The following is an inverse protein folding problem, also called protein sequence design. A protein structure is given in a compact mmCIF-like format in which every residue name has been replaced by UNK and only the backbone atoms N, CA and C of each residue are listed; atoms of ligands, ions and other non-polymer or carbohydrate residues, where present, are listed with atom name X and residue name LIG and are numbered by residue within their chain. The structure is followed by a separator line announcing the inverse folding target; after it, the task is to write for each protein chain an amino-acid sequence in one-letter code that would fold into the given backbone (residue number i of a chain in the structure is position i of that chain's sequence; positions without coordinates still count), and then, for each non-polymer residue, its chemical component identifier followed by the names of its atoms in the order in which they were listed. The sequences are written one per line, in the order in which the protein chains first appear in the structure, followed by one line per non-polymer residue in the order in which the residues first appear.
data_IF_440101811293
#
_entry.id   IF_440101811293
#
_cell.length_a   1.000
_cell.length_b   1.000
_cell.length_c   1.000
_cell.angle_alpha   90.00
_cell.angle_beta   90.00
_cell.angle_gamma   90.00
#
_symmetry.space_group_name_H-M   'P 1'
#
loop_
_entity.id
_entity.type
_entity.pdbx_description
1 polymer ?
#
# COMPACT_ATOMS: atom_id res chain seq x y z
N UNK A 1 2.74 8.15 2.88
CA UNK A 1 2.15 6.81 3.56
C UNK A 1 3.14 5.32 3.25
N UNK A 2 2.26 5.56 2.07
CA UNK A 2 2.77 3.56 1.34
C UNK A 2 4.37 3.57 0.18
N UNK A 3 4.70 4.34 0.25
CA UNK A 3 5.91 4.72 -0.77
C UNK A 3 6.40 5.50 -0.62
N UNK A 4 7.49 5.82 -1.35
CA UNK A 4 8.46 7.19 -1.22
C UNK A 4 8.83 7.70 -2.28
N UNK A 5 9.34 8.64 -2.83
CA UNK A 5 9.20 9.09 -4.35
C UNK A 5 10.98 8.64 -4.28
N UNK A 6 11.97 8.25 -3.55
CA UNK A 6 13.34 8.67 -3.79
C UNK A 6 13.43 6.81 -4.16
N UNK A 7 12.75 5.93 -3.66
CA UNK A 7 12.77 4.58 -3.56
C UNK A 7 12.69 4.65 -5.67
N UNK A 8 11.39 5.62 -6.48
CA UNK A 8 11.53 4.96 -7.29
C UNK A 8 13.23 5.74 -8.51
N UNK A 9 13.85 6.49 -7.62
CA UNK A 9 14.76 7.28 -8.08
C UNK A 9 15.73 6.65 -8.00
N UNK A 10 15.82 5.38 -7.09
CA UNK A 10 16.70 4.34 -6.62
C UNK A 10 16.33 3.56 -7.45
N UNK A 11 15.40 3.15 -7.96
CA UNK A 11 15.22 1.98 -8.93
C UNK A 11 15.82 2.56 -10.38
N UNK A 12 15.26 3.63 -10.83
CA UNK A 12 15.64 3.92 -12.07
C UNK A 12 17.20 4.27 -11.89
N UNK A 13 18.07 4.43 -10.98
CA UNK A 13 19.41 4.62 -10.96
C UNK A 13 20.03 3.35 -10.85
N UNK A 14 19.65 1.75 -10.26
CA UNK A 14 19.32 0.86 -10.59
C UNK A 14 19.68 0.01 -11.78
N UNK A 15 18.34 0.51 -12.97
CA UNK A 15 18.33 0.00 -13.80
C UNK A 15 19.14 0.59 -14.71
N UNK A 16 19.82 1.94 -15.10
CA UNK A 16 20.49 2.38 -15.48
C UNK A 16 21.80 1.77 -15.36
N UNK A 17 22.28 1.42 -14.00
CA UNK A 17 23.16 0.69 -13.52
C UNK A 17 23.52 -0.88 -14.10
N UNK A 18 22.51 -1.60 -14.72
CA UNK A 18 22.23 -2.38 -14.65
C UNK A 18 21.97 -2.58 -16.23
N UNK A 19 22.11 -1.57 -17.04
CA UNK A 19 21.90 -1.27 -18.25
C UNK A 19 20.95 -1.96 -19.01
N UNK A 20 19.53 -1.60 -18.57
CA UNK A 20 18.63 -1.36 -18.50
C UNK A 20 17.65 -0.44 -19.84
N UNK A 21 17.46 -1.16 -21.34
CA UNK A 21 16.71 -0.11 -21.74
C UNK A 21 15.14 0.09 -21.81
N UNK A 22 14.66 -0.86 -21.02
CA UNK A 22 13.44 -0.72 -21.31
C UNK A 22 12.85 -0.83 -19.57
N UNK A 23 12.67 0.03 -19.35
CA UNK A 23 11.80 0.25 -18.06
C UNK A 23 10.57 1.49 -17.97
N UNK A 24 9.45 0.68 -16.94
CA UNK A 24 7.94 1.27 -17.17
C UNK A 24 7.29 1.50 -16.00
N UNK A 25 7.28 2.84 -15.97
CA UNK A 25 6.35 3.06 -14.59
C UNK A 25 4.96 2.78 -14.58
N UNK A 26 4.35 2.09 -13.74
CA UNK A 26 2.70 2.03 -13.55
C UNK A 26 2.01 3.15 -12.77
N UNK A 27 2.39 4.04 -12.33
CA UNK A 27 2.36 5.16 -11.22
C UNK A 27 1.14 5.09 -9.96
N UNK A 28 0.98 4.84 -9.69
CA UNK A 28 -0.26 4.94 -8.51
C UNK A 28 -0.41 6.58 -7.54
N UNK A 29 -1.25 7.03 -8.25
CA UNK A 29 -1.05 8.94 -6.92
C UNK A 29 -2.42 8.35 -5.95
N UNK A 30 -1.69 9.26 -4.60
CA UNK A 30 -2.29 9.35 -3.61
C UNK A 30 -3.77 10.48 -3.66
N UNK A 31 -3.41 11.49 -3.46
CA UNK A 31 -4.51 12.58 -3.22
C UNK A 31 -5.19 12.47 -1.75
N UNK A 32 -4.74 11.41 -1.05
CA UNK A 32 -5.57 10.94 0.48
C UNK A 32 -4.64 11.41 1.52
N UNK A 33 -3.64 11.10 1.46
CA UNK A 33 -2.02 11.26 3.10
C UNK A 33 -1.12 12.24 1.70
N UNK A 34 -1.73 12.79 0.42
CA UNK A 34 -0.93 14.11 0.04
C UNK A 34 -1.83 14.60 -0.47
N UNK A 35 -1.82 16.34 -0.45
CA UNK A 35 -2.77 17.08 -1.08
C UNK A 35 -3.26 16.56 -2.74
N UNK A 36 -4.63 16.74 -2.77
CA UNK A 36 -5.45 16.10 -3.89
C UNK A 36 -5.49 16.22 -5.38
N UNK A 37 -4.51 17.38 -5.30
CA UNK A 37 -3.84 17.56 -6.88
C UNK A 37 -2.55 18.03 -7.13
N UNK A 38 -1.86 16.99 -6.76
CA UNK A 38 -0.06 16.98 -6.06
C UNK A 38 0.19 16.06 -6.87
N UNK A 39 -0.40 15.46 -7.34
CA UNK A 39 0.32 14.05 -8.23
C UNK A 39 0.96 14.61 -9.40
N UNK A 40 0.18 15.48 -10.11
CA UNK A 40 1.31 16.02 -11.70
C UNK A 40 2.03 16.48 -11.30
N UNK A 41 2.51 17.05 -10.05
CA UNK A 41 3.64 17.48 -9.83
C UNK A 41 5.18 16.87 -9.60
N UNK A 42 4.65 15.32 -8.87
CA UNK A 42 5.21 14.58 -8.50
C UNK A 42 5.74 13.42 -9.61
N UNK A 43 4.56 13.42 -10.78
CA UNK A 43 5.06 12.59 -11.91
C UNK A 43 5.97 13.27 -12.95
N UNK A 44 5.86 14.88 -12.87
CA UNK A 44 6.51 15.76 -13.67
C UNK A 44 8.32 15.47 -13.00
N UNK A 45 7.99 15.35 -11.51
CA UNK A 45 9.27 15.28 -11.29
C UNK A 45 10.34 13.80 -11.30
N UNK A 46 9.11 13.02 -11.48
CA UNK A 46 9.90 11.54 -12.15
C UNK A 46 10.22 11.42 -13.12
N UNK A 47 9.36 12.07 -14.72
CA UNK A 47 9.98 12.20 -15.46
C UNK A 47 11.24 12.64 -15.71
N UNK A 48 11.16 14.14 -15.55
CA UNK A 48 12.88 14.76 -15.09
C UNK A 48 13.48 14.26 -14.59
N UNK A 49 13.94 13.03 -13.76
CA UNK A 49 14.67 12.38 -13.50
C UNK A 49 14.82 10.79 -14.45
N UNK A 50 14.08 10.03 -15.13
CA UNK A 50 14.14 9.34 -16.08
C UNK A 50 14.95 10.34 -17.14
N UNK A 51 14.67 11.34 -17.57
CA UNK A 51 15.10 12.23 -18.49
C UNK A 51 16.48 12.10 -18.40
N UNK A 52 16.91 12.66 -16.99
CA UNK A 52 18.12 13.17 -16.29
C UNK A 52 19.63 11.77 -16.58
N UNK A 53 18.72 10.75 -16.52
CA UNK A 53 19.30 9.20 -16.23
C UNK A 53 19.32 8.88 -17.71
N UNK A 54 18.34 9.13 -18.47
CA UNK A 54 18.55 8.71 -19.84
C UNK A 54 17.38 6.97 -19.89
N UNK A 55 16.56 6.41 -18.82
CA UNK A 55 16.11 5.49 -18.60
C UNK A 55 14.49 5.49 -17.65
N UNK A 56 13.83 4.95 -18.57
CA UNK A 56 12.44 4.94 -17.88
C UNK A 56 11.50 5.97 -18.47
N UNK A 57 10.35 4.89 -18.41
CA UNK A 57 8.88 5.93 -19.21
C UNK A 57 7.87 5.56 -18.40
N UNK A 58 6.81 6.19 -17.85
CA UNK A 58 5.63 6.63 -17.45
C UNK A 58 4.65 5.82 -18.88
N UNK A 59 4.12 4.12 -18.08
CA UNK A 59 3.50 3.79 -18.61
C UNK A 59 1.52 3.81 -18.57
N UNK A 60 1.67 3.88 -17.67
CA UNK A 60 0.07 4.35 -17.17
C UNK A 60 0.16 4.94 -16.18
N UNK A 61 -1.04 5.94 -15.37
CA UNK A 61 -1.75 6.79 -14.34
C UNK A 61 -2.43 6.00 -13.44
N UNK A 62 -2.90 5.74 -12.46
CA UNK A 62 -4.23 5.16 -11.88
C UNK A 62 -3.95 6.21 -10.37
N UNK A 63 -5.39 6.38 -9.91
CA UNK A 63 -5.40 6.74 -8.47
C UNK A 63 -5.84 5.57 -7.71
N UNK A 64 -5.31 5.90 -6.52
CA UNK A 64 -5.62 5.01 -5.29
C UNK A 64 -6.71 4.05 -4.95
N UNK A 65 -7.87 4.99 -5.67
CA UNK A 65 -9.35 4.40 -5.21
C UNK A 65 -8.78 3.25 -6.41
N UNK A 66 -8.21 2.97 -7.69
CA UNK A 66 -8.86 2.02 -8.83
C UNK A 66 -7.22 0.95 -8.05
N UNK A 67 -6.45 1.52 -8.06
CA UNK A 67 -5.39 0.43 -7.77
C UNK A 67 -4.53 0.25 -6.49
N UNK A 68 -5.16 0.86 -5.36
CA UNK A 68 -4.57 0.58 -4.42
C UNK A 68 -6.41 0.44 -3.17
N UNK A 69 -6.83 -0.33 -4.02
CA UNK A 69 -8.41 -1.27 -2.53
C UNK A 69 -7.30 -1.85 -1.97
N UNK A 70 -8.25 -2.41 -1.02
CA UNK A 70 -8.03 -3.03 0.16
C UNK A 70 -9.29 -3.65 0.94
N UNK A 71 -10.52 -3.62 0.08
CA UNK A 71 -12.09 -3.50 1.15
C UNK A 71 -12.82 -4.79 -0.40
N UNK A 72 -11.55 -5.64 -0.94
CA UNK A 72 -12.19 -6.18 -1.82
C UNK A 72 -13.52 -5.75 -3.38
N UNK A 73 -12.97 -4.13 -3.64
CA UNK A 73 -13.80 -4.16 -4.80
C UNK A 73 -13.30 -4.01 -5.90
N UNK A 74 -13.11 -5.38 -6.27
CA UNK A 74 -12.21 -5.99 -7.53
C UNK A 74 -12.76 -5.45 -8.71
N UNK A 75 -13.63 -4.75 -8.80
CA UNK A 75 -14.14 -3.81 -10.36
C UNK A 75 -13.49 -2.57 -10.73
N UNK A 76 -12.58 -2.26 -9.29
CA UNK A 76 -12.01 -0.75 -9.28
C UNK A 76 -10.45 -1.65 -9.55
N UNK A 77 -9.84 -2.47 -8.97
CA UNK A 77 -8.91 -3.28 -9.41
C UNK A 77 -8.40 -3.56 -10.66
N UNK A 78 -9.41 -4.54 -11.37
CA UNK A 78 -9.99 -4.98 -12.65
C UNK A 78 -9.10 -3.96 -13.66
N UNK A 79 -9.96 -2.47 -13.27
CA UNK A 79 -9.59 -1.55 -14.35
C UNK A 79 -8.48 -0.93 -14.52
N UNK A 80 -7.40 -0.76 -13.22
CA UNK A 80 -5.88 -0.56 -12.83
C UNK A 80 -5.39 -1.55 -13.76
N UNK A 81 -5.43 -3.08 -13.31
CA UNK A 81 -5.00 -4.43 -14.13
C UNK A 81 -4.96 -4.00 -15.28
N UNK A 82 -6.36 -4.22 -15.78
CA UNK A 82 -6.37 -3.87 -17.23
C UNK A 82 -5.87 -3.07 -18.04
N UNK A 83 -5.54 -1.70 -17.79
CA UNK A 83 -5.13 -0.61 -18.10
C UNK A 83 -3.19 -0.73 -18.04
N UNK A 84 -2.52 -1.44 -17.12
CA UNK A 84 -1.29 -2.27 -17.07
C UNK A 84 -0.85 -3.47 -18.22
N UNK A 85 -2.03 -4.30 -18.04
CA UNK A 85 -1.30 -5.52 -18.84
C UNK A 85 -2.22 -5.35 -20.25
N UNK A 86 -3.22 -5.31 -20.31
CA UNK A 86 -4.29 -4.76 -21.64
C UNK A 86 -3.70 -3.60 -22.67
N UNK A 87 -3.58 -2.45 -22.29
CA UNK A 87 -3.50 -1.04 -22.79
C UNK A 87 -4.79 -0.71 -22.31
N UNK A 88 -6.02 -0.75 -21.79
CA UNK A 88 -6.86 -0.58 -21.88
C UNK A 88 -7.93 0.42 -20.65
N UNK A 89 -8.33 1.56 -21.24
CA UNK A 89 -8.58 2.63 -20.09
C UNK A 89 -8.62 4.11 -20.70
N UNK A 90 -8.86 4.62 -20.20
CA UNK A 90 -8.35 6.28 -20.21
C UNK A 90 -7.18 6.73 -21.25
N UNK A 91 -6.98 6.91 -22.10
CA UNK A 91 -5.60 7.06 -22.86
C UNK A 91 -5.11 9.39 -22.73
N UNK A 92 -4.15 9.18 -22.64
CA UNK A 92 -2.86 10.17 -22.72
C UNK A 92 -1.89 10.49 -23.64
N UNK A 93 -1.03 11.29 -24.59
CA UNK A 93 0.01 11.12 -25.65
C UNK A 93 0.78 11.69 -24.25
N UNK A 94 0.54 11.92 -23.15
CA UNK A 94 1.74 12.43 -22.79
C UNK A 94 1.15 12.70 -20.68
N UNK A 95 2.00 12.62 -19.71
CA UNK A 95 1.31 12.56 -18.35
C UNK A 95 0.69 14.52 -18.48
N UNK A 96 0.65 15.00 -18.65
CA UNK A 96 0.84 16.64 -18.46
C UNK A 96 -1.09 16.15 -18.86
N UNK A 97 -1.17 16.00 -20.54
CA UNK A 97 -2.50 15.74 -21.18
C UNK A 97 -3.17 14.89 -20.40
N UNK A 98 -2.61 14.10 -19.95
CA UNK A 98 -3.61 13.24 -19.12
C UNK A 98 -4.02 13.78 -17.59
N UNK A 99 -3.28 14.52 -17.35
CA UNK A 99 -3.57 14.82 -15.56
C UNK A 99 -4.51 16.25 -15.84
N UNK A 100 -3.85 17.43 -16.89
CA UNK A 100 -4.98 18.13 -16.85
C UNK A 100 -6.20 18.11 -17.34
N UNK A 101 -6.27 16.78 -18.32
CA UNK A 101 -7.96 16.11 -19.21
C UNK A 101 -8.45 15.36 -17.52
N UNK A 102 -7.94 15.17 -16.76
CA UNK A 102 -8.52 14.62 -15.33
C UNK A 102 -9.00 15.43 -14.64
N UNK A 103 -8.01 16.67 -14.29
CA UNK A 103 -8.14 17.58 -13.64
C UNK A 103 -9.38 18.82 -13.84
N UNK A 104 -9.35 18.78 -15.26
CA UNK A 104 -10.48 19.75 -15.83
C UNK A 104 -11.75 19.42 -15.83
N UNK A 105 -11.88 17.82 -15.52
CA UNK A 105 -13.28 17.44 -14.97
C UNK A 105 -13.12 16.94 -13.38
N UNK A 106 -12.52 17.94 -12.72
CA UNK A 106 -12.67 17.91 -11.07
C UNK A 106 -12.20 16.56 -10.46
N UNK A 107 -11.49 15.38 -11.56
CA UNK A 107 -11.22 13.98 -10.92
C UNK A 107 -9.81 14.50 -10.53
N UNK A 108 -9.65 14.39 -9.77
CA UNK A 108 -8.46 14.84 -8.50
C UNK A 108 -7.27 13.33 -8.38
N UNK A 109 -6.30 13.45 -7.77
CA UNK A 109 -5.09 12.57 -7.63
C UNK A 109 -5.86 10.84 -7.15
N UNK A 110 -6.89 10.86 -6.44
CA UNK A 110 -7.29 9.60 -5.71
C UNK A 110 -7.95 9.15 -6.58
N UNK A 111 -8.77 9.47 -7.52
CA UNK A 111 -9.80 9.05 -8.27
C UNK A 111 -9.71 9.35 -9.86
N UNK A 112 -8.43 9.45 -10.24
CA UNK A 112 -8.09 9.64 -12.10
C UNK A 112 -8.16 8.08 -12.20
N UNK A 113 -9.10 8.06 -13.16
CA UNK A 113 -9.70 6.81 -14.20
C UNK A 113 -7.71 6.63 -14.82
N UNK A 114 -7.79 4.85 -14.09
CA UNK A 114 -6.50 4.33 -14.74
C UNK A 114 -6.07 4.68 -16.52
N UNK A 115 -5.36 5.26 -16.91
CA UNK A 115 -5.15 6.30 -17.87
C UNK A 115 -3.79 5.44 -18.74
N UNK A 116 -4.04 5.24 -19.89
CA UNK A 116 -2.99 4.46 -20.44
C UNK A 116 -1.76 5.63 -21.26
N UNK A 117 -0.86 6.23 -21.13
CA UNK A 117 0.30 6.98 -21.84
C UNK A 117 0.40 6.35 -22.93
N UNK A 118 0.23 6.90 -24.12
CA UNK A 118 0.23 6.06 -25.26
C UNK A 118 1.56 7.19 -25.64
N UNK A 119 2.84 6.17 -26.17
CA UNK A 119 4.05 6.71 -26.49
C UNK A 119 3.91 6.62 -28.67
N UNK A 120 4.10 7.43 -29.22
CA UNK A 120 3.96 7.33 -30.82
C UNK A 120 3.13 6.33 -30.86
N UNK A 121 1.40 6.47 -30.49
CA UNK A 121 0.02 5.59 -30.37
C UNK A 121 0.45 4.49 -29.77
N UNK A 122 1.20 3.80 -29.09
CA UNK A 122 1.38 2.53 -28.53
C UNK A 122 1.29 2.51 -26.94
N UNK A 123 0.64 1.27 -26.36
CA UNK A 123 0.82 1.29 -25.17
C UNK A 123 1.67 0.39 -24.63
N UNK A 124 2.54 0.80 -23.76
CA UNK A 124 3.52 0.28 -23.03
C UNK A 124 2.86 -0.90 -21.84
N UNK A 125 2.91 -1.97 -21.92
CA UNK A 125 2.09 -3.11 -21.54
C UNK A 125 3.07 -4.07 -20.66
N UNK A 126 2.45 -4.79 -19.32
CA UNK A 126 3.04 -5.96 -18.73
C UNK A 126 2.69 -6.73 -19.97
N UNK A 127 4.28 -8.01 -20.06
CA UNK A 127 3.93 -9.45 -20.71
C UNK A 127 4.34 -10.19 -19.83
N UNK A 128 4.29 -11.44 -20.77
CA UNK A 128 4.93 -12.58 -20.27
C UNK A 128 6.88 -12.39 -20.49
N UNK A 129 7.28 -13.03 -19.30
CA UNK A 129 8.83 -12.77 -19.47
C UNK A 129 9.30 -11.50 -18.88
N UNK A 130 8.52 -10.58 -18.49
CA UNK A 130 8.69 -8.81 -17.68
C UNK A 130 9.55 -9.53 -16.16
N UNK A 131 10.11 -8.36 -15.74
CA UNK A 131 10.41 -8.29 -14.37
C UNK A 131 9.22 -7.11 -14.11
N UNK A 132 8.93 -7.49 -12.71
CA UNK A 132 7.98 -6.31 -12.35
C UNK A 132 8.43 -6.30 -11.08
N UNK A 133 8.46 -4.31 -10.00
CA UNK A 133 9.24 -4.62 -9.18
C UNK A 133 7.87 -3.43 -8.24
N UNK A 134 7.06 -4.13 -7.39
CA UNK A 134 5.88 -3.30 -6.73
C UNK A 134 6.71 -2.43 -5.35
N UNK A 135 6.92 -1.90 -5.20
CA UNK A 135 7.53 -0.74 -4.71
C UNK A 135 7.32 -0.29 -2.78
N UNK A 136 6.07 -0.68 -2.76
CA UNK A 136 5.69 -0.25 -1.90
C UNK A 136 5.84 -1.02 -0.32
N UNK A 137 6.32 -0.16 0.43
CA UNK A 137 6.56 -0.93 1.55
C UNK A 137 5.38 -0.70 2.93
N UNK A 138 4.42 -0.15 2.83
CA UNK A 138 3.17 -1.02 3.23
C UNK A 138 2.35 -1.84 2.49
N UNK A 139 1.48 -2.73 3.41
CA UNK A 139 1.02 -3.55 2.60
C UNK A 139 -0.59 -3.87 2.17
N UNK A 140 -0.99 -3.27 3.45
CA UNK A 140 -2.54 -3.31 3.71
C UNK A 140 -3.02 -3.10 1.64
N UNK A 141 -2.51 -2.32 0.83
CA UNK A 141 -3.26 -1.40 -0.26
C UNK A 141 -2.76 -2.37 -1.19
N UNK A 142 -1.07 -3.30 -1.03
CA UNK A 142 -1.11 -3.89 -2.22
C UNK A 142 -1.43 -5.37 -2.41
N UNK A 143 -1.82 -5.60 -1.48
CA UNK A 143 -2.35 -7.60 -1.61
C UNK A 143 -3.02 -7.83 -2.56
N UNK A 144 -4.26 -6.61 -2.92
CA UNK A 144 -5.45 -7.16 -4.07
C UNK A 144 -4.70 -6.80 -5.65
N UNK A 145 -4.11 -5.60 -6.06
CA UNK A 145 -3.19 -6.22 -7.06
C UNK A 145 -2.45 -6.96 -7.20
N UNK A 146 -1.46 -7.02 -6.20
CA UNK A 146 -0.28 -8.51 -6.37
C UNK A 146 -1.16 -9.61 -6.67
N UNK A 147 -2.47 -10.23 -6.09
CA UNK A 147 -3.13 -11.43 -6.62
C UNK A 147 -3.49 -11.66 -7.68
N UNK A 148 -3.83 -10.39 -7.88
CA UNK A 148 -4.11 -10.34 -9.60
C UNK A 148 -2.85 -10.46 -10.55
N UNK A 149 -1.60 -10.49 -10.18
CA UNK A 149 -0.37 -11.41 -10.78
C UNK A 149 0.03 -12.16 -10.52
N UNK A 150 0.22 -12.77 -9.32
CA UNK A 150 0.56 -13.61 -8.62
C UNK A 150 -0.40 -14.81 -8.42
N UNK A 151 -1.83 -15.03 -7.93
CA UNK A 151 -1.82 -15.80 -7.79
C UNK A 151 -2.82 -16.83 -9.08
N UNK A 152 -2.22 -17.88 -9.16
CA UNK A 152 -3.01 -19.38 -10.22
C UNK A 152 -4.49 -19.20 -10.59
N UNK A 153 -4.90 -19.23 -8.89
CA UNK A 153 -5.93 -19.59 -8.72
C UNK A 153 -7.17 -18.35 -8.54
N UNK A 154 -6.68 -16.80 -8.87
CA UNK A 154 -7.19 -15.57 -8.95
C UNK A 154 -8.50 -16.19 -10.07
N UNK A 155 -9.67 -15.44 -9.10
CA UNK A 155 -11.29 -15.81 -9.78
C UNK A 155 -12.27 -14.30 -9.35
N UNK A 156 -11.38 -13.48 -9.14
CA UNK A 156 -12.36 -12.06 -8.94
C UNK A 156 -12.72 -11.37 -9.78
N UNK A 157 -12.34 -11.44 -10.96
CA UNK A 157 -12.98 -11.14 -12.20
C UNK A 157 -11.69 -11.97 -13.51
N UNK A 158 -12.52 -12.24 -14.69
CA UNK A 158 -11.93 -13.05 -15.84
C UNK A 158 -10.58 -11.96 -16.31
N UNK A 159 -9.31 -12.45 -15.79
CA UNK A 159 -8.08 -11.96 -16.41
C UNK A 159 -7.39 -12.28 -17.25
N UNK A 160 -8.55 -13.23 -17.84
CA UNK A 160 -7.65 -14.47 -18.93
C UNK A 160 -6.58 -15.45 -18.11
N UNK A 161 -5.52 -15.29 -19.24
CA UNK A 161 -4.51 -16.19 -18.77
C UNK A 161 -3.25 -15.47 -17.66
N UNK A 162 -2.90 -15.90 -16.98
CA UNK A 162 -2.16 -14.87 -15.56
C UNK A 162 -0.75 -14.45 -16.55
N UNK A 163 -0.60 -13.26 -16.89
CA UNK A 163 1.01 -12.70 -17.06
C UNK A 163 2.10 -13.56 -16.47
N UNK A 164 2.86 -13.99 -17.32
CA UNK A 164 4.02 -15.37 -15.78
C UNK A 164 5.26 -13.84 -16.20
N UNK A 165 5.02 -13.32 -15.26
CA UNK A 165 6.12 -11.98 -14.78
C UNK A 165 6.94 -12.72 -13.95
N UNK A 166 8.17 -12.00 -13.94
CA UNK A 166 8.82 -12.42 -12.15
C UNK A 166 8.78 -10.93 -11.50
N UNK A 167 7.85 -11.29 -10.31
CA UNK A 167 6.75 -10.15 -9.68
C UNK A 167 7.81 -10.34 -8.19
N UNK A 168 8.08 -8.90 -7.83
CA UNK A 168 8.63 -8.58 -6.67
C UNK A 168 8.33 -7.86 -5.95
N UNK A 169 7.68 -8.01 -4.32
CA UNK A 169 7.33 -7.14 -3.46
C UNK A 169 8.24 -6.50 -2.91
N UNK A 170 8.46 -5.26 -2.61
CA UNK A 170 9.17 -4.49 -1.99
C UNK A 170 9.34 -5.54 -0.18
N UNK A 171 8.34 -5.60 0.41
CA UNK A 171 8.18 -6.08 1.79
C UNK A 171 7.11 -7.57 1.62
N UNK A 172 7.15 -8.22 2.34
CA UNK A 172 6.04 -9.42 1.89
C UNK A 172 4.71 -9.15 2.53
N UNK A 173 4.33 -8.37 1.77
CA UNK A 173 2.74 -8.52 1.81
C UNK A 173 1.50 -9.06 2.57
N UNK A 174 1.49 -10.05 2.03
CA UNK A 174 0.37 -11.15 2.60
C UNK A 174 1.34 -12.94 2.07
N UNK A 175 2.11 -13.71 3.46
CA UNK A 175 2.15 -15.38 2.77
C UNK A 175 1.33 -15.79 1.88
N UNK A 176 0.35 -15.54 1.43
CA UNK A 176 -0.53 -16.29 0.58
C UNK A 176 -0.69 -15.98 -0.85
N UNK A 177 0.56 -15.11 -0.86
CA UNK A 177 0.54 -14.52 -2.37
C UNK A 177 1.85 -15.62 -2.58
N UNK A 178 1.13 -16.23 -3.86
CA UNK A 178 2.26 -17.38 -4.38
C UNK A 178 2.67 -16.46 -5.34
N UNK A 179 4.27 -17.13 -6.41
CA UNK A 179 4.37 -16.75 -6.86
C UNK A 179 5.41 -15.17 -7.18
N UNK A 180 6.04 -14.58 -5.71
CA UNK A 180 6.40 -13.30 -5.46
C UNK A 180 7.77 -14.02 -5.24
N UNK A 181 9.00 -12.99 -5.42
CA UNK A 181 10.30 -12.73 -4.74
C UNK A 181 9.87 -11.40 -3.72
N UNK A 182 10.34 -11.12 -2.32
CA UNK A 182 10.52 -10.35 -1.57
C UNK A 182 11.97 -9.30 -1.74
N UNK A 183 11.78 -8.42 -1.84
CA UNK A 183 13.39 -7.47 -2.11
C UNK A 183 14.05 -7.46 -0.37
N UNK A 184 12.88 -7.15 0.23
CA UNK A 184 13.10 -6.73 1.64
C UNK A 184 12.60 -7.26 2.91
N UNK A 185 12.69 -8.31 3.40
CA UNK A 185 12.69 -9.68 4.49
C UNK A 185 11.71 -8.42 5.81
N UNK A 186 10.96 -8.65 6.08
CA UNK A 186 11.05 -8.04 7.45
C UNK A 186 11.96 -8.33 8.50
N UNK A 187 12.56 -7.64 9.09
CA UNK A 187 13.63 -8.10 10.13
C UNK A 187 12.42 -7.81 11.34
N UNK A 188 13.09 -8.59 12.43
CA UNK A 188 12.63 -9.06 13.53
C UNK A 188 13.11 -7.84 14.43
N UNK A 189 12.10 -7.55 15.00
CA UNK A 189 12.33 -6.11 16.30
C UNK A 189 12.34 -6.58 17.42
N UNK A 190 13.63 -6.74 18.06
CA UNK A 190 14.09 -7.33 19.50
C UNK A 190 14.00 -6.01 20.15
N UNK A 191 13.98 -6.51 21.63
CA UNK A 191 14.02 -5.53 22.78
C UNK A 191 12.68 -4.33 22.60
N UNK A 192 12.00 -5.05 22.38
CA UNK A 192 10.64 -4.02 22.39
C UNK A 192 10.23 -4.24 23.81
N UNK A 193 9.63 -2.70 24.24
CA UNK A 193 8.92 -2.93 25.45
C UNK A 193 8.23 -3.79 25.78
N UNK A 194 7.33 -4.46 25.42
CA UNK A 194 6.53 -5.71 25.33
C UNK A 194 7.75 -6.91 26.23
N UNK A 195 8.81 -6.67 25.27
CA UNK A 195 9.70 -7.96 25.76
C UNK A 195 10.52 -7.73 26.57
N UNK A 196 10.85 -6.41 26.97
CA UNK A 196 11.91 -6.44 28.36
C UNK A 196 11.10 -5.95 29.60
N UNK A 197 9.72 -6.03 29.57
CA UNK A 197 9.02 -5.66 30.75
C UNK A 197 9.00 -7.33 30.87
N UNK A 198 8.66 -7.75 29.92
CA UNK A 198 8.56 -10.11 29.95
C UNK A 198 9.16 -10.39 30.58
N UNK A 199 11.14 -10.10 30.01
CA UNK A 199 12.12 -10.54 30.27
C UNK A 199 12.65 -10.11 31.79
N UNK A 200 11.78 -9.37 32.63
CA UNK A 200 12.04 -8.85 33.56
C UNK A 200 10.65 -9.22 34.78
N UNK A 201 10.58 -10.07 33.85
CA UNK A 201 9.14 -11.10 34.98
C UNK A 201 7.87 -10.04 35.33
N UNK A 202 7.74 -8.75 34.68
CA UNK A 202 6.85 -8.26 34.95
C UNK A 202 5.73 -8.33 34.52
N UNK A 203 4.27 -7.86 35.00
CA UNK A 203 3.40 -7.87 34.59
C UNK A 203 3.45 -6.17 33.77
N UNK A 204 1.71 -6.71 32.52
CA UNK A 204 1.63 -5.19 31.70
C UNK A 204 0.70 -5.54 31.23
N UNK A 205 -0.01 -4.13 30.77
CA UNK A 205 -1.45 -4.67 30.02
C UNK A 205 -1.45 -3.62 29.15
N UNK A 206 -2.06 -4.29 28.08
CA UNK A 206 -2.80 -3.56 26.61
C UNK A 206 -3.77 -3.01 26.66
N UNK A 207 -4.24 -2.32 26.29
CA UNK A 207 -5.88 -1.71 26.51
C UNK A 207 -5.93 -0.66 25.32
N UNK A 208 -6.93 -0.50 24.44
CA UNK A 208 -7.58 -0.26 23.18
C UNK A 208 -8.91 -0.50 22.95
N UNK A 209 -9.68 0.62 22.14
CA UNK A 209 -10.18 -0.13 22.00
C UNK A 209 -10.47 -0.27 20.46
N UNK A 210 -11.41 -1.30 19.38
CA UNK A 210 -10.91 -1.60 18.01
C UNK A 210 -10.42 -1.31 16.94
N UNK A 211 -10.08 0.01 17.06
CA UNK A 211 -9.54 0.53 15.91
C UNK A 211 -8.47 0.71 16.41
N UNK A 212 -7.52 1.02 17.41
CA UNK A 212 -6.50 1.45 17.89
C UNK A 212 -5.75 -0.03 19.18
N UNK A 213 -6.74 -1.34 18.78
CA UNK A 213 -6.25 -2.46 19.46
C UNK A 213 -4.87 -3.09 18.64
N UNK A 214 -4.68 -3.03 17.58
CA UNK A 214 -3.81 -3.98 16.87
C UNK A 214 -2.28 -2.56 16.81
N UNK A 215 -2.65 -1.72 16.74
CA UNK A 215 -1.62 -0.46 17.74
C UNK A 215 -1.12 -0.45 18.57
N UNK A 216 -1.32 -1.36 20.08
CA UNK A 216 -1.43 -0.95 21.05
C UNK A 216 -0.25 -2.78 21.52
N UNK A 217 -1.07 -3.59 20.62
CA UNK A 217 -0.57 -4.87 20.62
C UNK A 217 0.46 -5.58 19.26
N UNK A 218 0.13 -5.81 18.18
CA UNK A 218 0.82 -6.34 17.40
C UNK A 218 1.96 -5.70 17.08
N UNK A 219 1.58 -3.95 16.36
CA UNK A 219 2.42 -3.03 16.12
C UNK A 219 3.24 -2.49 17.62
N UNK A 220 2.69 -2.74 18.52
CA UNK A 220 4.09 -2.33 19.14
C UNK A 220 4.89 -3.24 19.83
N UNK A 221 4.07 -4.42 19.68
CA UNK A 221 5.16 -5.79 20.11
C UNK A 221 5.72 -6.13 18.77
N UNK A 222 6.37 -5.50 17.97
CA UNK A 222 7.26 -5.36 16.76
C UNK A 222 6.52 -6.15 15.34
N UNK A 223 5.51 -6.51 15.13
CA UNK A 223 4.54 -7.00 14.53
C UNK A 223 4.51 -8.78 14.99
N UNK A 224 4.58 -8.90 16.20
CA UNK A 224 3.89 -10.27 17.26
C UNK A 224 2.56 -10.46 17.22
N UNK A 225 2.11 -11.31 16.67
CA UNK A 225 0.34 -11.62 17.31
C UNK A 225 1.04 -11.64 18.75
N UNK A 226 1.57 -12.65 19.37
CA UNK A 226 1.51 -13.60 20.19
C UNK A 226 1.71 -12.85 21.49
N UNK A 227 1.00 -12.62 22.82
CA UNK A 227 1.63 -11.65 24.05
C UNK A 227 2.63 -12.44 24.27
N UNK A 228 3.38 -11.62 24.96
CA UNK A 228 4.59 -12.05 26.17
C UNK A 228 4.09 -12.19 27.04
N UNK A 229 4.70 -13.05 27.79
CA UNK A 229 4.90 -13.72 29.30
C UNK A 229 4.27 -12.53 29.78
N UNK A 230 3.48 -12.65 30.82
CA UNK A 230 3.00 -11.38 31.65
C UNK A 230 2.08 -10.13 30.99
N UNK A 231 1.65 -10.83 29.98
CA UNK A 231 0.97 -9.09 28.75
C UNK A 231 -0.30 -9.59 29.00
N UNK A 232 -1.34 -9.26 29.73
CA UNK A 232 -2.81 -9.28 29.18
C UNK A 232 -3.15 -8.42 28.65
N UNK A 233 -4.28 -8.26 27.64
CA UNK A 233 -4.76 -7.74 26.29
C UNK A 233 -6.41 -6.98 26.79
N UNK A 234 -6.83 -6.33 26.61
CA UNK A 234 -8.07 -5.75 26.91
C UNK A 234 -8.50 -5.05 26.05
N UNK A 235 -9.51 -5.42 25.13
CA UNK A 235 -10.44 -5.35 23.74
C UNK A 235 -11.64 -4.64 24.10
N UNK A 236 -11.67 -3.23 23.72
CA UNK A 236 -12.69 -2.25 23.98
C UNK A 236 -13.65 -2.10 22.63
N UNK A 237 -15.32 -2.69 22.59
CA UNK A 237 -15.31 -2.44 21.22
C UNK A 237 -15.42 -0.73 20.73
N UNK A 238 -15.24 -0.51 19.93
CA UNK A 238 -15.24 0.98 18.95
C UNK A 238 -16.86 0.85 18.71
N UNK A 239 -17.18 2.02 18.99
CA UNK A 239 -18.84 2.58 18.51
C UNK A 239 -18.81 2.10 16.91
N UNK A 240 -20.55 1.76 16.86
CA UNK A 240 -21.04 1.38 15.68
C UNK A 240 -21.90 1.76 15.36
N UNK A 241 -22.24 2.84 16.47
CA UNK A 241 -23.58 3.55 16.28
C UNK A 241 -23.24 5.17 14.87
N UNK A 242 -21.87 5.37 14.61
CA UNK A 242 -21.89 6.12 13.80
C UNK A 242 -21.34 5.25 12.83
N UNK A 243 -21.35 6.00 11.50
CA UNK A 243 -20.98 6.19 10.18
C UNK A 243 -19.47 6.51 10.25
N UNK A 244 -18.97 7.24 10.73
CA UNK A 244 -17.82 8.41 11.14
C UNK A 244 -17.27 8.96 12.30
N UNK A 245 -16.02 8.49 12.67
CA UNK A 245 -15.90 8.80 13.90
C UNK A 245 -15.82 10.93 14.36
N UNK A 246 -15.58 11.25 13.11
CA UNK A 246 -16.05 13.09 13.91
C UNK A 246 -17.28 13.03 13.90
N UNK A 247 -18.51 12.67 13.84
CA UNK A 247 -19.80 12.43 14.59
C UNK A 247 -19.75 11.97 15.81
N UNK A 248 -18.69 10.93 16.57
CA UNK A 248 -18.26 10.84 17.51
C UNK A 248 -17.03 10.95 18.29
N UNK A 249 -16.24 11.82 18.40
CA UNK A 249 -14.69 12.32 18.45
C UNK A 249 -14.53 11.53 19.71
N UNK A 250 -15.04 11.97 20.69
CA UNK A 250 -14.54 10.57 22.02
C UNK A 250 -14.33 9.47 21.66
N UNK A 251 -15.14 8.48 20.81
CA UNK A 251 -15.35 7.49 20.31
C UNK A 251 -15.62 6.02 21.65
N UNK A 252 -14.62 5.28 22.59
CA UNK A 252 -14.96 4.54 23.66
C UNK A 252 -14.02 4.66 24.39
N UNK A 253 -13.16 5.97 24.41
CA UNK A 253 -12.60 6.43 25.58
C UNK A 253 -12.93 6.22 27.01
N UNK A 254 -14.17 6.55 27.46
CA UNK A 254 -15.02 6.53 28.84
C UNK A 254 -14.61 5.52 29.35
N UNK A 255 -15.11 4.23 28.45
CA UNK A 255 -14.89 2.73 28.72
C UNK A 255 -13.34 2.57 29.02
N UNK A 256 -12.54 3.02 27.71
CA UNK A 256 -11.08 2.54 27.98
C UNK A 256 -10.76 2.64 29.50
N UNK A 257 -10.82 3.93 29.78
CA UNK A 257 -10.45 4.89 30.51
C UNK A 257 -11.19 4.28 32.08
N UNK A 258 -12.47 3.65 32.33
CA UNK A 258 -12.96 3.30 33.38
C UNK A 258 -12.08 2.05 33.62
N UNK A 259 -11.87 0.80 32.81
CA UNK A 259 -10.94 -0.11 32.83
C UNK A 259 -9.79 -0.32 32.78
N UNK A 260 -8.91 0.88 32.33
CA UNK A 260 -7.86 1.68 33.02
C UNK A 260 -7.17 1.93 34.21
N UNK A 261 -8.55 2.17 34.62
CA UNK A 261 -8.67 2.96 35.90
C UNK A 261 -8.67 1.49 37.14
N UNK A 262 -9.46 0.27 36.49
CA UNK A 262 -9.89 -0.33 37.48
C UNK A 262 -8.41 -1.10 37.22
N UNK A 263 -7.96 -1.47 36.28
CA UNK A 263 -6.76 -1.89 36.29
C UNK A 263 -5.26 -1.57 36.82
N UNK A 264 -5.79 -0.51 37.30
CA UNK A 264 -4.55 0.51 38.27
C UNK A 264 -4.48 -0.11 39.35
N UNK A 265 -5.95 0.12 39.70
CA UNK A 265 -6.47 0.37 41.30
C UNK A 265 -6.16 -1.25 41.72
N UNK A 266 -6.56 -2.07 40.52
CA UNK A 266 -6.07 -3.51 41.27
C UNK A 266 -4.55 -3.97 41.78
N UNK A 267 -3.70 -3.02 41.22
CA UNK A 267 -2.20 -3.42 41.61
C UNK A 267 -1.63 -5.21 40.95
N UNK A 268 -2.29 -5.16 39.87
CA UNK A 268 -1.88 -6.41 39.26
C UNK A 268 -0.66 -5.94 38.42
N UNK A 269 -0.72 -4.51 37.73
CA UNK A 269 0.40 -4.51 36.81
C UNK A 269 1.57 -3.75 37.01
N UNK A 270 2.70 -3.52 36.82
CA UNK A 270 3.64 -2.83 37.30
C UNK A 270 3.90 -1.47 36.93
#
# INVERSE_FOLDING_TARGET
VHSHIDHIYGLLELAKREGLEKVYLHAFLDGRDTPPDSGKGFLQAVEKKMQELGVGEIATISGRYYAMDRDKNYDRVEKAYRAMVDGVGETGSSVEEAMDASYAKKVYDEFVLPTVILKEGKAHKIEDGDAAIFFNFRPDRAREICHCFCDDTFSFFNRGERKKVFFVCFTDYDPTIPNKEIAFLKEEIHNTLGEVVSNLDKTQLRIAETEKYAHVTFFFNGGKEEPYKNEDRILVPSPKEVPTYDLKPEMSCYIVTEKLTEAIQSGKYD
#
